data_IF_197090486600
#
_entry.id   IF_197090486600
#
_cell.length_a   1.000
_cell.length_b   1.000
_cell.length_c   1.000
_cell.angle_alpha   90.00
_cell.angle_beta   90.00
_cell.angle_gamma   90.00
#
_symmetry.space_group_name_H-M   'P 1'
#
loop_
_entity.id
_entity.type
_entity.pdbx_description
1 polymer ?
#
# COMPACT_ATOMS: atom_id res chain seq x y z
N UNK A 1 -11.27 18.57 -8.08
CA UNK A 1 -12.46 17.79 -8.15
C UNK A 1 -12.00 15.97 -7.41
N UNK A 2 -12.65 16.05 -6.55
CA UNK A 2 -12.31 14.38 -6.37
C UNK A 2 -12.93 12.97 -7.46
N UNK A 3 -11.68 12.47 -7.47
CA UNK A 3 -12.93 11.94 -8.67
C UNK A 3 -13.52 10.65 -8.20
N UNK A 4 -14.35 10.49 -8.55
CA UNK A 4 -16.09 9.33 -7.63
C UNK A 4 -15.27 7.90 -7.50
N UNK A 5 -14.92 8.00 -8.99
CA UNK A 5 -14.89 6.32 -9.19
C UNK A 5 -13.43 5.57 -8.67
N UNK A 6 -12.32 6.78 -8.97
CA UNK A 6 -10.87 6.23 -8.55
C UNK A 6 -11.02 6.59 -6.82
N UNK A 7 -11.60 7.70 -6.11
CA UNK A 7 -12.32 7.76 -4.80
C UNK A 7 -12.69 6.28 -4.28
N UNK A 8 -13.87 5.46 -4.93
CA UNK A 8 -14.82 4.39 -4.56
C UNK A 8 -13.89 3.00 -4.84
N UNK A 9 -13.21 2.90 -5.99
CA UNK A 9 -12.05 1.86 -6.47
C UNK A 9 -10.53 1.90 -5.03
N UNK A 10 -10.36 3.37 -5.00
CA UNK A 10 -9.55 3.15 -3.69
C UNK A 10 -10.01 3.20 -2.37
N UNK A 11 -10.75 3.26 -1.93
CA UNK A 11 -11.89 2.48 -0.82
C UNK A 11 -12.07 1.10 -0.97
N UNK A 12 -12.50 0.96 -1.65
CA UNK A 12 -12.75 -0.70 -1.62
C UNK A 12 -11.15 -1.48 -1.79
N UNK A 13 -10.48 -0.84 -2.59
CA UNK A 13 -8.88 -1.51 -2.54
C UNK A 13 -8.39 -1.80 -0.93
N UNK A 14 -8.16 -0.37 -0.34
CA UNK A 14 -8.14 -0.74 1.19
C UNK A 14 -9.12 -0.89 2.08
N UNK A 15 -10.30 -1.31 2.12
CA UNK A 15 -11.61 -2.10 2.61
C UNK A 15 -11.08 -3.13 3.29
N UNK A 16 -11.88 -3.59 4.14
CA UNK A 16 -11.68 -5.05 5.04
C UNK A 16 -12.13 -6.00 4.14
N UNK A 17 -12.45 -5.61 3.09
CA UNK A 17 -12.91 -7.17 2.36
C UNK A 17 -11.75 -7.25 0.98
N UNK A 18 -10.70 -8.08 1.07
CA UNK A 18 -9.52 -8.26 0.66
C UNK A 18 -10.12 -8.89 -0.63
N UNK A 19 -9.75 -9.06 -2.10
CA UNK A 19 -10.04 -9.68 -2.88
C UNK A 19 -9.36 -9.63 -4.01
N UNK A 20 -8.95 -10.92 -4.13
CA UNK A 20 -7.69 -11.15 -5.72
C UNK A 20 -8.25 -10.62 -6.79
N UNK A 21 -7.73 -9.98 -7.27
CA UNK A 21 -8.57 -8.70 -8.65
C UNK A 21 -7.25 -8.34 -9.25
N UNK A 22 -7.62 -7.45 -10.78
CA UNK A 22 -6.87 -6.99 -11.59
C UNK A 22 -7.89 -5.90 -12.36
N UNK A 23 -7.82 -4.64 -11.97
CA UNK A 23 -8.35 -3.24 -12.82
C UNK A 23 -7.16 -2.77 -13.30
N UNK A 24 -7.84 -2.46 -14.54
CA UNK A 24 -7.17 -1.64 -15.45
C UNK A 24 -7.80 -0.12 -14.97
N UNK A 25 -7.22 0.92 -15.10
CA UNK A 25 -7.01 2.14 -14.89
C UNK A 25 -8.02 2.64 -16.30
N UNK A 26 -9.28 3.19 -15.90
CA UNK A 26 -9.98 3.90 -17.19
C UNK A 26 -9.09 4.97 -18.47
N UNK A 27 -9.54 4.44 -19.75
CA UNK A 27 -9.03 5.28 -20.58
C UNK A 27 -8.76 6.45 -20.60
N UNK A 28 -9.81 6.92 -20.02
CA UNK A 28 -10.73 8.66 -20.08
C UNK A 28 -9.81 9.08 -18.79
N UNK A 29 -9.33 8.16 -17.78
CA UNK A 29 -8.61 8.98 -16.60
C UNK A 29 -6.88 8.78 -16.80
N UNK A 30 -6.42 7.88 -17.56
CA UNK A 30 -4.65 7.57 -17.55
C UNK A 30 -4.45 5.96 -18.57
N UNK A 31 -3.26 5.86 -17.78
CA UNK A 31 -2.95 4.48 -18.50
C UNK A 31 -2.25 3.80 -17.48
N UNK A 32 -2.49 2.02 -17.25
CA UNK A 32 -2.20 1.24 -16.13
C UNK A 32 -3.01 0.72 -15.67
N UNK A 33 -2.59 -0.22 -14.29
CA UNK A 33 -3.35 -1.31 -13.49
C UNK A 33 -2.93 -1.65 -12.24
N UNK A 34 -3.97 -1.83 -11.62
CA UNK A 34 -3.59 -1.92 -10.20
C UNK A 34 -4.30 -3.66 -10.09
N UNK A 35 -3.35 -4.94 -9.45
CA UNK A 35 -3.28 -5.94 -9.28
C UNK A 35 -3.28 -6.10 -7.76
N UNK A 36 -4.02 -7.52 -7.36
CA UNK A 36 -3.84 -7.86 -5.65
C UNK A 36 -4.44 -8.75 -5.64
N UNK A 37 -3.25 -8.94 -5.09
CA UNK A 37 -3.46 -11.22 -4.54
C UNK A 37 -3.66 -11.16 -3.20
N UNK A 38 -4.31 -11.67 -2.24
CA UNK A 38 -5.04 -12.32 -1.29
C UNK A 38 -4.08 -13.71 -0.96
N UNK A 39 -3.52 -13.94 0.21
CA UNK A 39 -2.82 -14.92 0.84
C UNK A 39 -3.46 -16.07 1.70
N UNK A 40 -3.94 -16.73 1.82
CA UNK A 40 -4.47 -17.69 2.89
C UNK A 40 -4.77 -17.45 4.52
N UNK A 41 -3.46 -16.16 4.78
CA UNK A 41 -3.38 -15.64 6.14
C UNK A 41 -4.33 -14.39 5.51
N UNK A 42 -4.51 -14.13 4.67
CA UNK A 42 -5.50 -13.10 4.72
C UNK A 42 -4.46 -11.51 4.48
N UNK A 43 -3.27 -11.85 4.25
CA UNK A 43 -2.00 -10.82 4.05
C UNK A 43 -2.37 -10.59 2.38
N UNK A 44 -2.52 -9.56 2.08
CA UNK A 44 -2.17 -8.69 0.92
C UNK A 44 -1.19 -7.97 0.15
N UNK A 45 -0.90 -8.35 -1.27
CA UNK A 45 0.06 -8.00 -2.28
C UNK A 45 -0.56 -6.98 -3.11
N UNK A 46 0.03 -6.06 -3.00
CA UNK A 46 -0.96 -5.39 -4.70
C UNK A 46 0.56 -4.62 -5.50
N UNK A 47 -0.06 -4.71 -6.79
CA UNK A 47 1.11 -3.48 -7.59
C UNK A 47 0.75 -2.39 -8.28
N UNK A 48 0.64 -1.51 -8.45
CA UNK A 48 0.00 -0.88 -8.56
C UNK A 48 1.14 -0.10 -9.77
N UNK A 49 0.35 0.43 -11.09
CA UNK A 49 1.05 0.80 -11.68
C UNK A 49 -0.08 1.85 -12.87
N UNK A 50 0.84 3.07 -12.69
CA UNK A 50 -0.42 4.26 -12.74
C UNK A 50 0.41 5.67 -13.52
N UNK A 51 -0.43 5.95 -14.56
CA UNK A 51 -0.27 7.24 -15.23
C UNK A 51 -1.03 8.06 -15.14
N UNK A 52 -1.53 8.97 -14.87
CA UNK A 52 -2.70 9.80 -15.18
C UNK A 52 -2.53 11.00 -15.67
N UNK A 53 -3.63 11.20 -16.98
CA UNK A 53 -3.43 12.40 -17.54
C UNK A 53 -3.87 14.04 -16.44
N UNK A 54 -4.23 13.87 -15.50
CA UNK A 54 -4.46 14.78 -15.28
C UNK A 54 -4.11 14.41 -13.38
N UNK A 55 -4.20 15.40 -12.80
CA UNK A 55 -4.11 15.51 -11.51
C UNK A 55 -5.25 14.74 -10.70
N UNK A 56 -5.28 13.47 -9.95
CA UNK A 56 -6.13 12.84 -8.97
C UNK A 56 -6.05 12.83 -7.86
N UNK A 57 -7.27 13.02 -7.60
CA UNK A 57 -7.38 13.67 -5.64
C UNK A 57 -8.22 12.43 -5.65
N UNK A 58 -7.62 11.86 -4.29
CA UNK A 58 -8.44 10.20 -4.49
C UNK A 58 -8.54 10.40 -2.31
N UNK A 59 -9.30 9.76 -2.09
CA UNK A 59 -9.52 9.89 -0.85
C UNK A 59 -9.80 8.42 -0.43
N UNK A 60 -9.48 7.76 1.17
CA UNK A 60 -10.11 6.53 1.65
C UNK A 60 -9.68 6.20 2.77
N UNK A 61 -10.16 5.06 3.73
CA UNK A 61 -9.57 4.92 5.18
C UNK A 61 -8.86 3.71 5.18
N UNK A 62 -7.69 4.09 6.20
CA UNK A 62 -7.11 2.81 6.21
C UNK A 62 -7.67 2.12 7.78
N UNK A 63 -7.73 0.97 6.96
CA UNK A 63 -7.97 -0.18 8.40
C UNK A 63 -7.17 -0.59 9.11
N UNK A 64 -7.36 -0.18 10.36
CA UNK A 64 -7.08 -0.07 11.62
C UNK A 64 -6.37 -2.30 12.15
N UNK A 65 -7.15 -2.59 11.38
CA UNK A 65 -7.13 -4.07 11.56
C UNK A 65 -5.80 -4.26 10.68
N UNK A 66 -4.85 -3.64 9.95
CA UNK A 66 -3.47 -4.26 9.27
C UNK A 66 -2.20 -3.16 9.52
N UNK A 67 -1.28 -3.89 9.43
CA UNK A 67 -0.52 -3.04 9.12
C UNK A 67 -0.02 -3.48 7.42
N UNK A 68 0.53 -1.65 7.40
CA UNK A 68 0.84 -1.48 5.88
C UNK A 68 2.13 -1.18 5.76
N UNK A 69 2.57 -1.77 4.50
CA UNK A 69 4.06 -1.28 4.00
C UNK A 69 3.65 -0.82 2.39
N UNK A 70 4.20 0.27 2.35
CA UNK A 70 4.45 0.94 0.61
C UNK A 70 5.62 0.95 0.09
N UNK A 71 6.11 0.45 -0.94
CA UNK A 71 6.95 0.57 -1.47
C UNK A 71 7.59 1.02 -2.59
N UNK A 72 8.14 2.69 -3.02
CA UNK A 72 7.99 3.82 -4.14
C UNK A 72 8.80 2.83 -4.98
N UNK A 73 8.58 2.52 -5.83
CA UNK A 73 9.69 2.47 -7.11
C UNK A 73 10.05 3.14 -7.97
N UNK A 74 9.18 4.12 -8.36
CA UNK A 74 9.05 5.50 -9.39
C UNK A 74 8.84 7.17 -8.20
N UNK A 75 7.81 7.51 -9.14
CA UNK A 75 7.43 8.48 -8.53
C UNK A 75 6.45 8.86 -7.84
N UNK A 76 7.00 9.45 -6.77
CA UNK A 76 6.16 9.63 -5.34
C UNK A 76 5.19 10.47 -5.11
N UNK A 77 4.19 10.08 -3.90
CA UNK A 77 3.44 10.41 -3.45
C UNK A 77 3.17 10.98 -2.29
N UNK A 78 2.85 11.63 -1.91
CA UNK A 78 2.20 12.42 -0.77
C UNK A 78 0.37 12.55 -0.24
N UNK A 79 0.14 12.33 1.04
CA UNK A 79 -0.51 12.24 1.68
C UNK A 79 -1.35 12.85 2.82
N UNK A 80 -2.04 13.69 3.26
CA UNK A 80 -2.57 13.80 4.49
C UNK A 80 -3.75 13.04 4.70
N UNK A 81 -3.69 13.12 6.30
CA UNK A 81 -4.07 12.51 7.34
C UNK A 81 -5.57 13.86 7.92
N UNK A 82 -6.66 13.04 7.97
CA UNK A 82 -7.82 14.39 8.24
C UNK A 82 -6.92 14.34 9.93
N UNK A 83 -7.61 14.81 10.84
CA UNK A 83 -7.51 15.56 12.72
C UNK A 83 -6.27 15.69 12.60
N UNK A 84 -5.25 14.68 11.76
CA UNK A 84 -3.83 15.35 12.85
C UNK A 84 -2.91 16.08 12.29
N UNK A 85 -3.25 16.89 11.57
CA UNK A 85 -2.74 17.93 10.50
C UNK A 85 -1.31 17.57 10.11
N UNK A 86 -1.07 15.77 9.78
CA UNK A 86 0.01 14.97 9.77
C UNK A 86 0.25 15.17 7.97
N UNK A 87 1.25 15.32 7.73
CA UNK A 87 1.18 14.61 5.83
C UNK A 87 2.24 13.88 5.97
N UNK A 88 1.77 13.11 4.96
CA UNK A 88 3.21 11.92 4.79
C UNK A 88 3.77 11.75 3.87
N UNK A 89 4.27 11.70 2.91
CA UNK A 89 4.69 11.45 1.50
C UNK A 89 6.41 10.07 1.78
N UNK A 90 5.60 9.63 0.52
CA UNK A 90 6.96 8.64 0.08
C UNK A 90 7.78 9.07 -1.60
N UNK A 91 8.90 8.89 -1.59
CA UNK A 91 9.86 9.22 -2.59
C UNK A 91 10.48 7.95 -3.42
N UNK A 92 10.89 8.41 -4.29
CA UNK A 92 11.57 6.77 -5.38
C UNK A 92 12.56 6.01 -4.28
N UNK A 93 12.36 4.99 -4.09
CA UNK A 93 13.92 4.27 -3.39
C UNK A 93 13.29 4.44 -2.44
N UNK A 94 12.00 4.66 -1.47
CA UNK A 94 11.83 4.55 -0.02
C UNK A 94 10.79 3.38 -0.09
N UNK A 95 10.79 2.73 1.31
CA UNK A 95 9.20 2.09 1.51
C UNK A 95 9.20 2.55 3.52
N UNK A 96 7.76 2.65 3.48
CA UNK A 96 7.63 2.89 4.53
C UNK A 96 6.54 2.35 5.14
N UNK A 97 6.47 2.00 6.82
CA UNK A 97 5.64 0.82 7.35
C UNK A 97 4.86 1.73 8.27
N UNK A 98 3.47 1.26 8.53
CA UNK A 98 2.37 1.87 8.93
C UNK A 98 1.61 1.14 9.45
N UNK A 99 0.70 1.54 10.89
CA UNK A 99 -0.46 1.01 11.05
C UNK A 99 -1.82 2.06 10.51
N UNK A 100 -2.69 1.06 9.96
CA UNK A 100 -4.13 1.63 9.54
C UNK A 100 -4.64 2.80 11.21
N UNK A 101 -5.16 3.66 10.36
CA UNK A 101 -5.69 4.39 11.94
C UNK A 101 -6.96 4.61 12.19
N UNK A 102 -8.09 4.19 10.83
CA UNK A 102 -9.25 4.38 10.65
C UNK A 102 -9.80 5.45 10.45
N UNK A 103 -8.55 6.51 10.01
CA UNK A 103 -8.75 8.20 9.41
C UNK A 103 -9.27 8.07 7.77
N UNK A 104 -8.98 9.18 7.33
CA UNK A 104 -9.71 9.41 5.89
C UNK A 104 -8.60 10.31 5.96
N UNK A 105 -7.78 9.19 4.67
CA UNK A 105 -6.54 9.81 3.67
C UNK A 105 -6.93 10.60 2.82
N UNK A 106 -6.33 11.42 2.30
CA UNK A 106 -5.87 12.24 1.06
C UNK A 106 -4.84 12.59 0.42
N UNK A 107 -4.95 11.79 -0.97
CA UNK A 107 -3.82 11.52 -1.28
C UNK A 107 -4.15 12.45 -3.18
N UNK A 108 -3.17 12.85 -3.53
CA UNK A 108 -2.83 13.77 -4.78
C UNK A 108 -2.11 13.22 -6.04
N UNK A 109 -2.23 12.48 -6.54
CA UNK A 109 -1.28 11.93 -7.65
C UNK A 109 -1.42 12.77 -8.98
N UNK A 110 -0.24 13.44 -9.05
CA UNK A 110 0.46 14.33 -10.31
C UNK A 110 0.04 14.02 -11.17
N UNK A 111 -0.52 14.16 -12.03
CA UNK A 111 -0.23 14.91 -14.00
C UNK A 111 1.00 14.01 -14.52
N UNK A 112 1.41 13.18 -15.51
CA UNK A 112 2.42 13.03 -15.96
C UNK A 112 3.71 12.20 -15.01
N UNK A 113 3.26 11.83 -13.82
CA UNK A 113 3.93 11.36 -12.96
C UNK A 113 3.67 9.46 -13.17
N UNK A 114 4.70 8.69 -13.25
CA UNK A 114 4.73 7.75 -13.52
C UNK A 114 5.04 6.75 -11.96
N UNK A 115 3.85 6.76 -11.47
CA UNK A 115 3.87 5.58 -10.30
C UNK A 115 3.90 3.97 -10.36
N UNK A 116 4.94 3.60 -9.47
CA UNK A 116 4.77 2.14 -9.12
C UNK A 116 4.97 1.93 -7.66
N UNK A 117 3.87 1.76 -7.66
CA UNK A 117 4.24 0.65 -5.82
C UNK A 117 3.79 -0.70 -5.70
N UNK A 118 4.72 -0.97 -4.44
CA UNK A 118 3.86 -2.21 -4.32
C UNK A 118 3.66 -1.84 -2.92
N UNK A 119 2.16 -2.57 -2.45
CA UNK A 119 1.58 -2.41 -1.46
C UNK A 119 1.61 -4.17 -0.31
N UNK A 120 1.82 -3.92 0.91
CA UNK A 120 1.86 -5.49 1.10
C UNK A 120 1.18 -4.87 2.49
N UNK A 121 -0.31 -5.58 2.55
CA UNK A 121 -0.94 -5.14 4.08
C UNK A 121 -1.32 -6.70 4.59
N UNK A 122 -0.61 -6.57 6.36
CA UNK A 122 -0.93 -7.97 6.65
C UNK A 122 -1.76 -7.99 8.19
N UNK A 123 -2.48 -8.41 8.25
CA UNK A 123 -3.59 -8.52 9.66
C UNK A 123 -2.71 -8.02 10.89
N UNK A 124 -3.49 -7.53 11.56
CA UNK A 124 -2.36 -7.63 12.94
C UNK A 124 -2.40 -8.50 13.66
N UNK A 125 -3.38 -8.95 13.50
CA UNK A 125 -2.89 -10.90 14.53
C UNK A 125 -2.07 -11.54 13.89
N UNK A 126 -1.78 -11.64 12.62
CA UNK A 126 -0.66 -12.29 11.87
C UNK A 126 0.58 -11.16 12.10
N UNK A 127 0.41 -10.12 11.53
CA UNK A 127 1.68 -9.54 11.93
C UNK A 127 2.31 -9.70 13.65
N UNK A 128 1.73 -9.74 14.44
CA UNK A 128 2.03 -10.09 16.02
C UNK A 128 2.86 -11.56 16.09
N UNK A 129 1.72 -12.21 15.57
CA UNK A 129 2.18 -13.52 15.29
C UNK A 129 3.93 -13.77 14.64
N UNK A 130 4.47 -13.05 13.49
CA UNK A 130 5.36 -12.99 13.35
C UNK A 130 6.25 -12.36 14.23
N UNK A 131 5.75 -11.63 14.42
CA UNK A 131 6.80 -10.63 15.68
C UNK A 131 7.24 -11.43 16.93
N UNK A 132 6.21 -12.75 17.35
CA UNK A 132 6.33 -13.70 18.27
C UNK A 132 7.57 -14.73 17.85
N UNK A 133 7.23 -14.97 16.43
CA UNK A 133 8.00 -15.93 15.88
C UNK A 133 9.66 -15.84 15.95
N UNK A 134 9.83 -14.32 15.60
CA UNK A 134 11.35 -14.20 15.33
C UNK A 134 11.48 -13.04 16.21
N UNK A 135 11.15 -12.74 17.30
CA UNK A 135 12.29 -11.38 18.10
C UNK A 135 11.27 -11.67 19.65
N UNK A 136 12.50 -11.35 20.43
CA UNK A 136 12.37 -11.27 22.11
C UNK A 136 11.09 -10.49 22.06
N UNK A 137 10.48 -10.50 23.50
CA UNK A 137 9.25 -10.08 23.91
C UNK A 137 9.69 -8.03 24.61
N UNK A 138 10.83 -8.06 24.76
CA UNK A 138 11.04 -6.76 24.79
C UNK A 138 11.60 -6.01 23.29
N UNK A 139 11.99 -6.81 22.48
CA UNK A 139 12.35 -6.20 21.39
C UNK A 139 10.39 -6.03 20.44
N UNK A 140 9.47 -6.56 20.73
CA UNK A 140 8.09 -6.24 20.10
C UNK A 140 7.46 -5.66 20.33
N UNK A 141 7.74 -5.20 22.27
CA UNK A 141 7.21 -3.63 22.19
C UNK A 141 7.74 -2.04 21.85
N UNK A 142 8.94 -2.56 21.56
CA UNK A 142 9.85 -0.95 20.91
C UNK A 142 8.86 -1.15 19.54
N UNK A 143 9.04 -2.33 18.41
CA UNK A 143 8.25 -2.16 17.35
C UNK A 143 6.88 -1.93 17.48
N UNK A 144 5.97 -2.32 18.18
CA UNK A 144 4.27 -1.94 18.07
C UNK A 144 4.89 -0.09 18.69
N UNK A 145 5.57 0.37 19.58
CA UNK A 145 5.57 1.55 19.71
C UNK A 145 5.49 2.40 18.76
N UNK A 146 6.37 2.29 18.45
CA UNK A 146 7.20 2.70 16.53
C UNK A 146 6.17 2.83 15.47
N UNK A 147 5.15 1.28 15.89
CA UNK A 147 4.01 1.41 14.74
C UNK A 147 2.96 2.29 15.17
N UNK A 148 2.85 2.49 16.48
CA UNK A 148 1.41 3.46 16.89
C UNK A 148 1.90 4.75 16.56
N UNK A 149 2.72 4.67 16.95
CA UNK A 149 3.45 6.50 17.11
C UNK A 149 3.51 7.42 15.85
N UNK A 150 3.34 6.21 14.63
CA UNK A 150 3.21 6.61 13.01
C UNK A 150 3.71 6.05 12.05
N UNK A 151 4.35 6.99 11.10
CA UNK A 151 4.50 6.10 9.88
C UNK A 151 6.30 6.27 10.58
N UNK A 152 7.16 4.99 9.87
CA UNK A 152 8.23 4.85 9.73
C UNK A 152 8.84 4.20 8.25
N UNK A 153 10.20 4.91 8.08
CA UNK A 153 10.70 4.92 6.76
C UNK A 153 11.83 4.34 6.47
N UNK A 154 12.03 3.66 5.50
CA UNK A 154 13.29 2.90 5.54
C UNK A 154 13.81 2.83 4.24
N UNK A 155 14.77 3.21 3.16
CA UNK A 155 15.26 3.06 1.55
C UNK A 155 15.13 1.12 1.10
N UNK A 156 14.60 1.21 0.13
CA UNK A 156 14.08 0.20 -0.58
C UNK A 156 15.84 -0.59 -0.63
N UNK A 157 15.83 -1.89 -0.56
CA UNK A 157 16.98 -2.74 -0.60
C UNK A 157 17.09 -3.45 -1.22
N UNK A 158 17.94 -3.66 -2.03
CA UNK A 158 18.17 -4.93 -3.19
C UNK A 158 17.57 -6.03 -2.86
N UNK A 159 17.56 -6.81 -1.83
CA UNK A 159 17.14 -7.81 -1.41
C UNK A 159 15.59 -7.71 -1.09
N UNK A 160 14.95 -6.40 -0.73
CA UNK A 160 13.71 -6.32 -1.13
C UNK A 160 12.94 -6.08 -2.53
N UNK A 161 13.70 -5.68 -3.23
CA UNK A 161 13.43 -5.70 -4.95
C UNK A 161 13.56 -7.10 -5.51
N UNK A 162 14.46 -7.80 -4.96
CA UNK A 162 14.63 -9.19 -5.61
C UNK A 162 13.23 -9.93 -4.69
N UNK A 163 12.66 -9.83 -3.95
CA UNK A 163 11.88 -10.69 -2.81
C UNK A 163 10.49 -10.42 -4.28
N UNK A 164 10.43 -8.75 -4.54
CA UNK A 164 9.21 -8.32 -5.37
C UNK A 164 8.85 -8.46 -7.02
N UNK A 165 10.77 -9.33 -7.34
CA UNK A 165 10.68 -9.75 -8.58
C UNK A 165 10.44 -11.41 -8.60
N UNK A 166 10.28 -12.17 -7.41
CA UNK A 166 10.34 -13.59 -7.61
C UNK A 166 8.83 -13.38 -7.31
N UNK A 167 8.28 -12.97 -6.33
CA UNK A 167 6.39 -12.45 -6.57
C UNK A 167 5.89 -12.35 -7.59
N UNK A 168 6.30 -11.55 -8.46
CA UNK A 168 5.49 -11.13 -9.69
C UNK A 168 5.81 -12.66 -10.89
N UNK A 169 6.52 -13.54 -10.86
CA UNK A 169 6.65 -14.48 -11.00
C UNK A 169 5.52 -15.36 -10.80
N UNK A 170 5.19 -15.83 -9.65
CA UNK A 170 4.14 -16.73 -9.11
C UNK A 170 2.55 -16.14 -9.47
N UNK A 171 2.52 -14.75 -9.48
CA UNK A 171 1.18 -14.09 -10.11
C UNK A 171 0.89 -14.49 -11.72
N UNK A 172 2.14 -14.62 -12.52
CA UNK A 172 1.72 -14.81 -14.10
C UNK A 172 1.24 -16.41 -13.95
N UNK A 173 1.81 -17.22 -12.92
CA UNK A 173 1.50 -18.61 -13.41
C UNK A 173 0.54 -19.47 -12.90
N UNK A 174 -0.73 -18.30 -12.39
CA UNK A 174 -2.23 -18.98 -12.03
C UNK A 174 -3.27 -18.17 -13.05
N UNK A 175 -2.42 -17.73 -13.91
CA UNK A 175 -3.48 -17.15 -15.18
C UNK A 175 -3.41 -17.93 -16.42
N UNK A 176 -3.24 -19.37 -16.15
CA UNK A 176 -3.26 -20.42 -17.42
C UNK A 176 -3.64 -22.04 -16.58
N UNK A 177 -4.41 -22.04 -15.84
CA UNK A 177 -5.33 -23.41 -15.72
C UNK A 177 -6.96 -23.28 -15.56
#
# INVERSE_FOLDING_TARGET
MTNQYMTKLYHDLLSNSPQTVTIDIPADMGTGQISQIVTKQGAVVSDWRMNYFSDMNVQGVSSEEYIQMLFCFNDGVSWNIADNRQSASIQKGESCIYRGHGKMEYLCYSKKSDFLFKNVKIPLSYFYKILNDYFEAGEIEVYQKKLLDGISKVNITPYMEHIFAELKDFTQYRGGL
#
